data_IF_951388186682
#
_entry.id   IF_951388186682
#
_cell.length_a   1.000
_cell.length_b   1.000
_cell.length_c   1.000
_cell.angle_alpha   90.00
_cell.angle_beta   90.00
_cell.angle_gamma   90.00
#
_symmetry.space_group_name_H-M   'P 1'
#
loop_
_entity.id
_entity.type
_entity.pdbx_description
1 polymer ?
#
# COMPACT_ATOMS: atom_id res chain seq x y z
N UNK A 1 -15.71 -55.82 31.30
CA UNK A 1 -14.38 -55.49 31.16
C UNK A 1 -14.50 -55.45 29.89
N UNK A 2 -14.33 -56.40 28.47
CA UNK A 2 -14.50 -56.15 27.20
C UNK A 2 -15.26 -54.78 26.25
N UNK A 3 -16.22 -54.63 27.03
CA UNK A 3 -17.61 -53.74 26.54
C UNK A 3 -16.80 -51.80 27.03
N UNK A 4 -16.39 -51.63 27.81
CA UNK A 4 -15.74 -50.92 28.75
C UNK A 4 -14.76 -50.05 27.62
N UNK A 5 -13.80 -51.22 27.54
CA UNK A 5 -12.53 -50.57 26.50
C UNK A 5 -13.56 -50.66 25.01
N UNK A 6 -14.49 -51.09 24.02
CA UNK A 6 -15.12 -50.86 23.40
C UNK A 6 -15.53 -49.27 23.21
N UNK A 7 -16.25 -49.43 23.92
CA UNK A 7 -16.87 -47.91 24.40
C UNK A 7 -15.83 -46.89 24.47
N UNK A 8 -14.60 -47.01 24.88
CA UNK A 8 -13.81 -46.06 24.83
C UNK A 8 -12.81 -46.31 23.70
N UNK A 9 -12.92 -46.71 23.09
CA UNK A 9 -12.16 -46.70 21.59
C UNK A 9 -12.84 -46.04 20.40
N UNK A 10 -14.54 -46.23 20.48
CA UNK A 10 -15.34 -45.55 19.85
C UNK A 10 -15.35 -44.13 20.23
N UNK A 11 -15.62 -43.83 21.62
CA UNK A 11 -15.26 -42.58 21.82
C UNK A 11 -14.19 -41.55 21.81
N UNK A 12 -13.31 -42.34 21.70
CA UNK A 12 -11.45 -41.83 21.35
C UNK A 12 -11.77 -41.58 19.43
N UNK A 13 -12.19 -42.66 18.63
CA UNK A 13 -11.88 -42.28 17.21
C UNK A 13 -13.20 -41.39 16.85
N UNK A 14 -14.40 -40.84 17.97
CA UNK A 14 -15.03 -39.65 17.48
C UNK A 14 -14.40 -38.42 17.75
N UNK A 15 -13.49 -38.35 19.15
CA UNK A 15 -12.79 -36.98 19.58
C UNK A 15 -11.95 -36.83 18.62
N UNK A 16 -11.52 -37.51 17.48
CA UNK A 16 -10.44 -37.78 16.74
C UNK A 16 -10.76 -36.98 15.58
N UNK A 17 -11.78 -37.40 15.50
CA UNK A 17 -12.89 -37.00 14.10
C UNK A 17 -13.08 -36.07 13.91
N UNK A 18 -13.67 -35.17 15.21
CA UNK A 18 -14.24 -33.98 15.12
C UNK A 18 -13.07 -32.61 14.78
N UNK A 19 -11.93 -33.41 15.22
CA UNK A 19 -10.79 -32.47 15.18
C UNK A 19 -10.35 -32.22 13.72
N UNK A 20 -10.61 -32.99 12.89
CA UNK A 20 -10.48 -33.04 11.26
C UNK A 20 -11.18 -31.74 10.70
N UNK A 21 -12.73 -31.93 11.18
CA UNK A 21 -13.47 -31.10 10.18
C UNK A 21 -13.60 -29.64 10.67
N UNK A 22 -13.05 -29.69 12.19
CA UNK A 22 -12.20 -28.06 12.15
C UNK A 22 -11.20 -26.99 11.56
N UNK A 23 -10.69 -27.79 10.84
CA UNK A 23 -9.25 -27.60 9.97
C UNK A 23 -9.30 -26.81 8.36
N UNK A 24 -10.84 -27.20 8.20
CA UNK A 24 -11.01 -26.83 6.82
C UNK A 24 -10.97 -24.83 6.74
N UNK A 25 -9.76 -24.50 6.82
CA UNK A 25 -9.26 -23.15 6.34
C UNK A 25 -9.67 -23.30 4.77
N UNK A 26 -10.43 -22.12 4.17
CA UNK A 26 -10.92 -22.16 2.42
C UNK A 26 -9.65 -22.06 1.83
N UNK A 27 -9.45 -22.93 1.04
CA UNK A 27 -8.39 -22.68 -0.07
C UNK A 27 -8.10 -21.62 -0.83
N UNK A 28 -6.70 -20.73 -0.70
CA UNK A 28 -6.62 -19.43 -1.47
C UNK A 28 -6.81 -18.11 -0.28
N UNK A 29 -7.37 -18.50 0.76
CA UNK A 29 -6.76 -17.37 1.98
C UNK A 29 -5.90 -16.98 2.40
N UNK A 30 -4.96 -18.30 2.20
CA UNK A 30 -3.37 -17.84 2.58
C UNK A 30 -2.63 -16.95 2.09
N UNK A 31 -2.82 -17.37 0.89
CA UNK A 31 -2.39 -16.97 -0.75
C UNK A 31 -2.47 -15.31 -0.84
N UNK A 32 -3.92 -14.91 -0.37
CA UNK A 32 -4.83 -13.82 -0.87
C UNK A 32 -3.70 -12.86 0.16
N UNK A 33 -3.92 -13.56 1.42
CA UNK A 33 -3.28 -12.40 2.71
C UNK A 33 -1.56 -11.79 1.85
N UNK A 34 -0.73 -12.96 1.23
CA UNK A 34 0.61 -12.96 1.16
C UNK A 34 0.35 -11.90 -0.21
N UNK A 35 -0.43 -12.18 -0.94
CA UNK A 35 -0.33 -11.11 -2.14
C UNK A 35 -0.61 -9.86 -1.93
N UNK A 36 -1.59 -9.78 -0.38
CA UNK A 36 -1.70 -8.69 0.09
C UNK A 36 -0.68 -7.74 0.92
N UNK A 37 0.17 -8.20 1.03
CA UNK A 37 1.24 -7.98 1.93
C UNK A 37 2.54 -7.37 0.73
N UNK A 38 2.42 -8.50 -0.35
CA UNK A 38 3.07 -7.80 -1.51
C UNK A 38 3.26 -6.85 -1.96
N UNK A 39 1.77 -6.55 -2.43
CA UNK A 39 1.53 -5.46 -2.90
C UNK A 39 1.11 -4.77 -1.94
N UNK A 40 1.41 -4.20 -0.47
CA UNK A 40 1.67 -3.21 -0.12
C UNK A 40 2.85 -2.75 -0.33
N UNK A 41 3.70 -3.97 0.37
CA UNK A 41 5.09 -3.65 0.22
C UNK A 41 5.62 -2.82 -1.36
N UNK A 42 5.05 -3.69 -2.27
CA UNK A 42 5.28 -2.56 -3.43
C UNK A 42 5.00 -1.16 -3.65
N UNK A 43 3.91 -1.43 -3.15
CA UNK A 43 3.09 0.06 -2.88
C UNK A 43 4.00 1.11 -2.36
N UNK A 44 5.01 0.91 -1.33
CA UNK A 44 5.03 1.85 -0.62
C UNK A 44 6.87 2.15 -1.15
N UNK A 45 7.00 1.45 -1.59
CA UNK A 45 8.41 1.27 -1.84
C UNK A 45 8.76 2.18 -4.02
N UNK A 46 7.13 2.12 -4.50
CA UNK A 46 7.09 2.74 -5.43
C UNK A 46 6.58 4.31 -5.36
N UNK A 47 5.50 4.59 -3.63
CA UNK A 47 5.54 5.99 -3.56
C UNK A 47 6.82 6.91 -2.62
N UNK A 48 7.83 5.60 -1.94
CA UNK A 48 8.64 6.88 -1.78
C UNK A 48 9.89 7.41 -3.01
N UNK A 49 9.58 6.04 -4.22
CA UNK A 49 10.33 6.94 -4.75
C UNK A 49 9.85 7.90 -5.87
N UNK A 50 8.27 7.78 -5.71
CA UNK A 50 7.77 8.96 -6.67
C UNK A 50 8.02 10.27 -5.54
N UNK A 51 7.75 10.25 -4.61
CA UNK A 51 8.07 11.51 -3.69
C UNK A 51 9.56 11.89 -3.89
N UNK A 52 10.34 11.02 -3.91
CA UNK A 52 12.14 11.43 -4.63
C UNK A 52 11.52 12.23 -6.12
N UNK A 53 11.62 11.59 -6.52
CA UNK A 53 11.27 12.15 -7.88
C UNK A 53 10.41 13.79 -8.09
N UNK A 54 9.51 13.91 -7.51
CA UNK A 54 8.64 14.55 -7.44
C UNK A 54 9.02 16.24 -6.87
N UNK A 55 9.80 15.75 -5.64
CA UNK A 55 10.88 16.75 -4.99
C UNK A 55 11.72 17.09 -6.08
N UNK A 56 12.28 16.46 -6.49
CA UNK A 56 13.55 16.57 -7.83
C UNK A 56 13.21 17.72 -8.85
N UNK A 57 11.53 17.01 -9.34
CA UNK A 57 11.03 18.01 -10.40
C UNK A 57 10.43 19.39 -10.22
N UNK A 58 10.21 19.13 -9.00
CA UNK A 58 9.24 20.63 -8.30
C UNK A 58 10.92 21.38 -8.08
N UNK A 59 11.99 20.92 -8.08
CA UNK A 59 13.21 21.96 -7.32
C UNK A 59 13.72 22.26 -8.70
N UNK A 60 13.78 20.99 -10.23
CA UNK A 60 14.21 21.76 -11.44
C UNK A 60 12.99 22.49 -11.52
N UNK A 61 11.52 22.17 -11.75
CA UNK A 61 10.88 23.56 -12.11
C UNK A 61 11.04 24.93 -11.63
N UNK A 62 11.24 25.19 -10.53
CA UNK A 62 11.55 26.10 -9.21
C UNK A 62 12.91 26.74 -10.15
N UNK A 63 13.90 25.94 -10.58
CA UNK A 63 14.52 26.54 -10.67
C UNK A 63 14.98 26.87 -12.43
N UNK A 64 14.08 26.10 -12.89
CA UNK A 64 13.67 27.19 -14.64
C UNK A 64 13.15 28.19 -14.24
N UNK A 65 12.34 28.67 -13.17
CA UNK A 65 11.01 29.79 -13.08
C UNK A 65 12.32 31.19 -12.78
N UNK A 66 13.52 30.39 -11.99
CA UNK A 66 14.32 31.61 -11.19
C UNK A 66 14.77 31.85 -12.46
N UNK A 67 15.75 31.32 -13.32
CA UNK A 67 16.67 31.63 -14.44
C UNK A 67 15.81 32.12 -15.74
N UNK A 68 14.71 31.90 -15.63
CA UNK A 68 13.53 32.70 -17.04
C UNK A 68 13.56 34.25 -16.13
N UNK A 69 13.51 34.71 -14.56
CA UNK A 69 13.05 35.83 -13.91
C UNK A 69 14.29 36.43 -14.28
N UNK A 70 15.25 35.61 -13.84
CA UNK A 70 16.69 36.62 -13.54
C UNK A 70 16.81 37.06 -15.66
N UNK A 71 16.53 36.20 -16.53
CA UNK A 71 16.49 36.70 -18.09
C UNK A 71 15.79 37.59 -18.25
N UNK A 72 15.04 38.10 -17.29
CA UNK A 72 13.86 39.26 -17.69
C UNK A 72 12.55 39.00 -18.45
N UNK A 73 12.50 37.54 -18.31
CA UNK A 73 10.99 37.27 -19.36
C UNK A 73 9.99 37.47 -18.58
N UNK A 74 9.06 38.22 -19.63
CA UNK A 74 8.23 38.57 -19.19
C UNK A 74 6.65 37.01 -18.66
N UNK A 75 5.59 37.51 -18.13
CA UNK A 75 4.92 36.78 -17.43
C UNK A 75 5.33 35.45 -16.22
N UNK A 76 6.18 35.66 -15.86
CA UNK A 76 7.19 35.11 -14.38
C UNK A 76 5.49 34.96 -13.73
N UNK A 77 4.92 35.52 -13.29
CA UNK A 77 3.60 35.19 -12.48
C UNK A 77 2.94 34.15 -12.20
N UNK A 78 2.46 33.91 -14.09
CA UNK A 78 2.01 32.59 -14.64
C UNK A 78 2.42 31.76 -14.23
N UNK A 79 4.25 31.80 -14.68
CA UNK A 79 4.86 30.77 -14.50
C UNK A 79 4.78 29.95 -12.96
N UNK A 80 4.99 30.81 -12.06
CA UNK A 80 5.31 30.89 -10.54
C UNK A 80 4.08 30.27 -9.92
N UNK A 81 2.78 30.87 -10.83
CA UNK A 81 1.24 30.02 -10.18
C UNK A 81 1.30 28.68 -10.75
N UNK A 82 1.28 28.76 -11.98
CA UNK A 82 1.40 27.34 -12.75
C UNK A 82 2.50 26.43 -11.37
N UNK A 83 3.97 26.68 -11.93
CA UNK A 83 4.47 25.74 -10.41
C UNK A 83 4.09 25.36 -9.46
N UNK A 84 3.59 26.27 -8.87
CA UNK A 84 3.03 26.52 -7.16
C UNK A 84 1.59 25.38 -7.35
N UNK A 85 0.72 25.54 -8.12
CA UNK A 85 -0.37 25.06 -8.32
C UNK A 85 -0.11 23.27 -8.43
N UNK A 86 1.49 22.99 -9.81
CA UNK A 86 1.07 21.70 -9.49
C UNK A 86 2.08 20.83 -8.64
N UNK A 87 2.87 21.65 -7.79
CA UNK A 87 3.39 21.01 -6.15
C UNK A 87 2.13 20.86 -5.49
N UNK A 88 1.06 21.94 -5.39
CA UNK A 88 -0.03 21.79 -4.18
C UNK A 88 -0.79 20.34 -5.06
N UNK A 89 -1.06 20.39 -5.87
CA UNK A 89 -1.46 19.60 -6.62
C UNK A 89 -1.05 17.72 -6.47
N UNK A 90 0.45 17.73 -6.56
CA UNK A 90 0.95 16.59 -6.10
C UNK A 90 1.38 16.45 -4.14
N UNK A 91 1.18 17.27 -3.77
CA UNK A 91 1.08 16.78 -2.24
C UNK A 91 -0.08 16.22 -2.10
N UNK A 92 -1.31 17.15 -2.49
CA UNK A 92 -2.64 16.48 -2.33
C UNK A 92 -3.19 15.09 -3.07
N UNK A 93 -2.60 14.62 -4.06
CA UNK A 93 -2.75 13.67 -5.43
C UNK A 93 -1.70 12.39 -3.90
N UNK A 94 -0.88 12.72 -3.67
CA UNK A 94 -0.39 11.36 -2.80
C UNK A 94 -1.20 11.29 -1.71
N UNK A 95 -1.79 12.40 -0.45
CA UNK A 95 -2.81 11.87 0.20
C UNK A 95 -3.86 11.34 -0.55
N UNK A 96 -4.46 11.66 -1.56
CA UNK A 96 -5.51 10.93 -2.00
C UNK A 96 -5.22 9.64 -2.57
N UNK A 97 -4.25 9.00 -2.88
CA UNK A 97 -4.06 8.02 -3.09
C UNK A 97 -3.30 7.18 -2.22
N UNK A 98 -2.95 7.48 -0.92
CA UNK A 98 -3.00 7.02 0.34
C UNK A 98 -4.04 6.29 1.15
N UNK A 99 -5.24 7.22 0.81
CA UNK A 99 -6.36 7.32 1.50
C UNK A 99 -7.20 5.74 0.75
N UNK A 100 -7.48 5.97 -0.81
CA UNK A 100 -7.64 5.17 -1.50
C UNK A 100 -7.26 4.11 -1.67
N UNK A 101 -6.21 3.98 -1.11
CA UNK A 101 -5.29 2.27 -0.95
C UNK A 101 -5.27 1.77 0.07
N UNK A 102 -5.21 2.48 1.29
CA UNK A 102 -5.09 2.12 1.98
C UNK A 102 -3.51 2.00 2.80
N UNK A 103 -3.04 2.40 2.14
CA UNK A 103 -1.40 2.55 2.48
C UNK A 103 -1.19 3.98 3.47
N UNK A 104 0.12 3.66 4.44
CA UNK A 104 -0.05 5.10 4.93
C UNK A 104 1.26 5.80 4.14
N UNK A 105 1.40 6.82 4.24
CA UNK A 105 2.13 8.08 3.90
C UNK A 105 3.01 7.74 4.69
N UNK A 106 4.41 7.14 4.38
CA UNK A 106 5.99 7.41 5.55
C UNK A 106 5.94 9.03 6.09
#
# INVERSE_FOLDING_TARGET
>A
MKTSYLILAVTLFFLVGIRVSMAQTPPGIPEINEGKILMAQNFRALSSAILVLGALFGLLGGLRIYNNWQMGRRNIDMEVAGWLGACIFLSVLGIFLSALYQVPIA
#
